data_IF_557249102796
#
_entry.id   IF_557249102796
#
_cell.length_a   1.000
_cell.length_b   1.000
_cell.length_c   1.000
_cell.angle_alpha   90.00
_cell.angle_beta   90.00
_cell.angle_gamma   90.00
#
_symmetry.space_group_name_H-M   'P 1'
#
loop_
_entity.id
_entity.type
_entity.pdbx_description
1 polymer ?
#
# COMPACT_ATOMS: atom_id res chain seq x y z
N UNK A 1 2.98 15.10 -6.42
CA UNK A 1 2.47 14.28 -5.60
C UNK A 1 1.75 14.96 -4.34
N UNK A 2 1.42 16.05 -3.60
CA UNK A 2 0.98 16.50 -3.51
C UNK A 2 -0.74 16.76 -4.12
N UNK A 3 -0.75 17.85 -5.27
CA UNK A 3 -1.92 17.58 -5.95
C UNK A 3 -2.67 16.26 -6.37
N UNK A 4 -1.75 15.20 -6.73
CA UNK A 4 -2.56 14.15 -6.85
C UNK A 4 -3.19 13.23 -5.58
N UNK A 5 -2.40 13.23 -4.45
CA UNK A 5 -2.95 12.82 -2.63
C UNK A 5 -3.97 13.65 -2.56
N UNK A 6 -3.91 15.04 -2.38
CA UNK A 6 -5.82 15.79 -2.31
C UNK A 6 -6.38 15.43 -3.07
N UNK A 7 -5.98 15.11 -4.26
CA UNK A 7 -7.84 14.59 -5.67
C UNK A 7 -8.03 13.40 -5.37
N UNK A 8 -6.82 12.40 -4.74
CA UNK A 8 -7.35 10.81 -4.22
C UNK A 8 -7.95 10.83 -3.29
N UNK A 9 -7.61 11.77 -2.10
CA UNK A 9 -8.23 11.78 -0.34
C UNK A 9 -9.76 11.95 -0.91
N UNK A 10 -9.96 13.23 -1.77
CA UNK A 10 -11.56 13.97 -1.95
C UNK A 10 -12.28 13.01 -2.56
N UNK A 11 -11.42 12.05 -3.75
CA UNK A 11 -12.66 11.06 -3.98
C UNK A 11 -12.81 10.01 -2.94
N UNK A 12 -11.74 9.66 -2.17
CA UNK A 12 -11.91 8.40 -1.22
C UNK A 12 -12.92 9.24 -0.56
N UNK A 13 -12.43 10.04 0.02
CA UNK A 13 -13.76 10.58 1.18
C UNK A 13 -15.70 10.89 0.71
N UNK A 14 -15.34 11.23 -0.85
CA UNK A 14 -16.83 11.16 -1.69
C UNK A 14 -17.65 9.91 -1.66
N UNK A 15 -16.06 8.48 -2.10
CA UNK A 15 -17.20 7.28 -1.85
C UNK A 15 -16.81 6.07 -1.16
N UNK A 16 -16.42 6.32 -0.06
CA UNK A 16 -16.00 5.11 1.22
C UNK A 16 -16.60 5.05 1.44
N UNK A 17 -18.12 6.13 1.80
CA UNK A 17 -19.31 5.47 2.06
C UNK A 17 -20.74 5.04 0.92
N UNK A 18 -20.47 4.76 -0.28
CA UNK A 18 -20.96 4.46 -1.32
C UNK A 18 -20.71 3.07 -2.03
N UNK A 19 -18.70 2.98 -1.80
CA UNK A 19 -18.04 1.68 -2.43
C UNK A 19 -17.90 0.53 -1.41
N UNK A 20 -17.49 -0.30 -1.96
CA UNK A 20 -17.01 -1.60 -0.99
C UNK A 20 -15.79 -1.61 -1.03
N UNK A 21 -15.24 -1.45 0.32
CA UNK A 21 -13.66 -1.72 0.88
C UNK A 21 -13.07 -2.64 -0.25
N UNK A 22 -13.65 -3.83 -1.13
CA UNK A 22 -12.87 -4.45 -1.78
C UNK A 22 -12.64 -3.91 -3.22
N UNK A 23 -13.75 -2.97 -3.72
CA UNK A 23 -13.06 -2.09 -4.71
C UNK A 23 -11.55 -1.46 -4.63
N UNK A 24 -11.39 -0.77 -3.24
CA UNK A 24 -10.59 0.09 -3.08
C UNK A 24 -9.47 -0.17 -3.14
N UNK A 25 -9.08 -1.76 -2.28
CA UNK A 25 -8.34 -2.28 -2.04
C UNK A 25 -8.08 -2.95 -3.38
N UNK A 26 -8.78 -3.39 -4.42
CA UNK A 26 -8.54 -3.86 -5.99
C UNK A 26 -8.26 -2.73 -6.84
N UNK A 27 -8.21 -1.72 -6.69
CA UNK A 27 -8.42 -0.90 -7.92
C UNK A 27 -7.02 -0.12 -7.23
N UNK A 28 -6.80 0.02 -6.11
CA UNK A 28 -5.87 0.67 -5.26
C UNK A 28 -4.08 -0.15 -5.71
N UNK A 29 -4.31 -1.80 -5.15
CA UNK A 29 -3.20 -2.73 -5.76
C UNK A 29 -3.03 -2.95 -7.30
N UNK A 30 -4.14 -2.61 -8.05
CA UNK A 30 -3.84 -2.74 -9.39
C UNK A 30 -3.24 -1.62 -9.85
N UNK A 31 -3.57 -0.03 -9.61
CA UNK A 31 -3.11 0.96 -9.75
C UNK A 31 -1.55 0.60 -9.58
N UNK A 32 -0.72 0.08 -8.48
CA UNK A 32 0.41 0.02 -8.36
C UNK A 32 1.02 -0.64 -9.06
N UNK A 33 0.50 -1.78 -9.04
CA UNK A 33 0.79 -3.21 -9.99
C UNK A 33 0.95 -2.30 -11.63
N UNK A 34 0.07 -1.42 -11.66
CA UNK A 34 0.38 -0.79 -13.27
C UNK A 34 1.63 0.14 -13.13
N UNK A 35 1.36 0.73 -12.33
CA UNK A 35 3.03 1.93 -12.03
C UNK A 35 4.09 1.12 -11.77
N UNK A 36 4.46 0.47 -11.15
CA UNK A 36 5.12 -1.03 -11.33
C UNK A 36 5.49 -1.54 -13.11
N UNK A 37 4.83 -1.75 -13.50
CA UNK A 37 4.61 -2.30 -15.19
C UNK A 37 4.99 -1.01 -16.10
N UNK A 38 4.98 0.20 -15.85
CA UNK A 38 5.55 1.17 -16.80
C UNK A 38 6.70 1.22 -16.65
N UNK A 39 7.57 1.36 -14.91
CA UNK A 39 8.65 1.14 -14.58
C UNK A 39 9.55 0.25 -15.03
N UNK A 40 8.99 -0.93 -15.17
CA UNK A 40 9.53 -2.26 -15.73
C UNK A 40 9.60 -1.89 -17.29
N UNK A 41 8.93 -1.46 -18.05
CA UNK A 41 8.50 -1.38 -19.25
C UNK A 41 9.61 0.34 -19.74
N UNK A 42 9.89 1.03 -18.36
CA UNK A 42 10.65 2.38 -19.39
C UNK A 42 11.60 2.40 -20.00
N UNK A 43 11.35 3.03 -21.33
CA UNK A 43 12.79 3.07 -22.01
C UNK A 43 13.75 4.35 -20.91
N UNK A 44 15.16 3.95 -21.38
CA UNK A 44 15.66 4.85 -20.89
C UNK A 44 15.98 6.29 -21.63
N UNK A 45 15.67 6.49 -22.47
CA UNK A 45 16.07 7.14 -23.60
C UNK A 45 15.45 8.07 -23.52
N UNK A 46 13.33 7.73 -23.28
CA UNK A 46 12.34 8.25 -23.03
C UNK A 46 12.06 9.42 -22.62
N UNK A 47 11.77 10.42 -22.72
CA UNK A 47 11.51 11.88 -21.37
C UNK A 47 10.53 11.14 -20.46
N UNK A 48 11.01 11.45 -19.40
CA UNK A 48 10.39 11.26 -17.93
C UNK A 48 8.74 11.63 -18.05
N UNK A 49 8.45 12.48 -18.66
CA UNK A 49 6.93 12.59 -19.11
C UNK A 49 6.27 11.73 -19.76
N UNK A 50 6.97 10.20 -20.47
CA UNK A 50 5.93 9.84 -21.24
C UNK A 50 6.26 8.47 -20.15
N UNK A 51 6.76 8.13 -18.85
CA UNK A 51 6.46 7.11 -17.85
C UNK A 51 6.84 7.21 -16.72
N UNK A 52 7.62 7.93 -16.82
CA UNK A 52 8.24 8.07 -14.92
C UNK A 52 6.78 9.04 -14.37
N UNK A 53 6.40 10.38 -14.95
CA UNK A 53 5.81 10.69 -14.60
C UNK A 53 3.94 10.26 -14.38
N UNK A 54 3.52 9.33 -15.48
CA UNK A 54 2.40 8.72 -15.18
C UNK A 54 2.44 7.49 -14.08
N UNK A 55 3.67 7.12 -13.94
CA UNK A 55 4.08 5.63 -13.04
C UNK A 55 3.82 6.36 -11.59
N UNK A 56 4.55 7.23 -11.25
CA UNK A 56 4.58 8.21 -10.00
C UNK A 56 2.96 8.24 -9.83
N UNK A 57 2.33 8.96 -10.00
CA UNK A 57 1.02 9.52 -10.19
C UNK A 57 0.10 8.46 -9.77
N UNK A 58 -0.13 7.17 -10.38
CA UNK A 58 -0.30 5.67 -10.23
C UNK A 58 0.03 5.43 -9.03
N UNK A 59 0.99 5.33 -8.71
CA UNK A 59 1.86 4.94 -7.76
C UNK A 59 1.16 5.38 -6.05
N UNK A 60 0.96 7.11 -6.41
CA UNK A 60 0.49 7.81 -5.31
C UNK A 60 -0.95 7.08 -5.15
N UNK A 61 -1.78 6.96 -6.45
CA UNK A 61 -3.06 7.15 -6.34
C UNK A 61 -3.21 5.78 -5.84
N UNK A 62 -2.80 4.64 -6.15
CA UNK A 62 -2.79 3.80 -5.72
C UNK A 62 -2.77 3.20 -4.24
N UNK A 63 -1.28 3.55 -3.72
CA UNK A 63 -1.46 3.83 -2.21
C UNK A 63 -2.34 4.45 -1.23
N UNK A 64 -2.69 5.80 -1.59
CA UNK A 64 -3.70 6.23 -0.81
C UNK A 64 -5.24 5.58 -1.07
N UNK A 65 -5.72 4.86 -2.15
CA UNK A 65 -6.98 3.89 -1.81
C UNK A 65 -6.82 2.86 -0.84
N UNK A 66 -5.60 2.49 -0.77
CA UNK A 66 -4.88 0.89 0.07
C UNK A 66 -5.14 1.69 1.38
N UNK A 67 -4.28 2.95 1.73
CA UNK A 67 -3.82 3.29 3.01
C UNK A 67 -5.01 4.22 3.30
N UNK A 68 -5.66 4.65 3.01
CA UNK A 68 -7.01 5.76 3.46
C UNK A 68 -8.26 4.61 4.03
N UNK A 69 -8.34 3.48 2.99
CA UNK A 69 -9.95 3.07 2.92
C UNK A 69 -9.13 1.76 4.12
N UNK A 70 -7.97 1.38 4.08
CA UNK A 70 -7.54 -0.22 5.03
C UNK A 70 -7.54 0.67 6.52
N UNK A 71 -6.77 2.11 6.75
CA UNK A 71 -6.80 2.83 7.87
C UNK A 71 -8.09 2.73 8.43
N UNK A 72 -9.26 3.23 7.67
CA UNK A 72 -11.09 3.61 8.04
C UNK A 72 -11.01 2.39 8.27
N UNK A 73 -11.45 1.06 7.70
CA UNK A 73 -11.51 -0.27 8.07
C UNK A 73 -10.98 -0.60 9.19
N UNK A 74 -9.93 -0.53 9.20
CA UNK A 74 -9.20 -0.60 10.95
C UNK A 74 -9.90 -0.50 12.28
N UNK A 75 -10.07 1.24 11.91
CA UNK A 75 -11.22 1.84 12.76
C UNK A 75 -12.26 1.73 12.96
N UNK A 76 -12.92 1.09 11.96
CA UNK A 76 -14.57 0.65 11.97
C UNK A 76 -14.68 -1.21 12.73
N UNK A 77 -13.34 -1.55 12.29
CA UNK A 77 -14.00 -2.76 13.16
C UNK A 77 -13.18 -3.08 14.73
N UNK A 78 -12.41 -1.74 15.02
CA UNK A 78 -12.23 -1.76 16.45
C UNK A 78 -13.38 -1.07 17.63
N UNK A 79 -13.22 -1.36 18.26
CA UNK A 79 -14.22 -0.99 19.40
C UNK A 79 -13.51 0.49 19.80
N UNK A 80 -14.54 1.44 20.09
CA UNK A 80 -14.47 3.15 20.32
C UNK A 80 -13.22 2.99 21.15
N UNK A 81 -13.22 2.81 22.39
CA UNK A 81 -11.51 3.06 22.90
C UNK A 81 -10.41 1.95 22.84
N UNK A 82 -10.51 1.29 21.70
CA UNK A 82 -9.43 0.11 20.95
C UNK A 82 -9.29 0.91 19.78
N UNK A 83 -9.76 1.89 19.43
CA UNK A 83 -9.04 2.33 17.46
C UNK A 83 -7.92 3.09 17.95
N UNK A 84 -7.22 3.22 18.74
CA UNK A 84 -5.96 3.55 18.56
C UNK A 84 -4.69 2.14 18.47
N UNK A 85 -5.30 1.50 19.42
CA UNK A 85 -4.82 0.19 19.36
C UNK A 85 -4.81 -0.58 17.96
N UNK A 86 -5.99 -0.08 16.92
CA UNK A 86 -6.03 -1.13 15.77
C UNK A 86 -5.79 0.11 15.06
N UNK A 87 -5.44 1.31 15.10
CA UNK A 87 -4.52 2.05 14.03
C UNK A 87 -2.82 1.26 14.72
N UNK A 88 -2.26 1.14 15.78
CA UNK A 88 -1.30 0.95 15.72
C UNK A 88 -0.62 -0.92 15.31
N UNK A 89 -1.76 -1.73 15.52
CA UNK A 89 -1.89 -2.90 14.51
C UNK A 89 -1.53 -2.99 12.77
N UNK A 90 -2.24 -2.19 12.38
CA UNK A 90 -2.31 -1.52 10.67
C UNK A 90 -0.96 -0.80 10.45
N UNK A 91 -0.22 -0.15 11.40
CA UNK A 91 0.78 0.34 10.85
C UNK A 91 2.37 -0.16 11.30
N UNK A 92 1.77 -1.24 11.83
CA UNK A 92 2.81 -2.38 12.32
C UNK A 92 2.87 -3.38 11.35
N UNK A 93 1.37 -3.77 10.70
CA UNK A 93 1.82 -4.82 9.71
C UNK A 93 2.45 -4.13 8.40
N UNK A 94 1.99 -3.04 8.30
CA UNK A 94 2.29 -1.71 7.03
C UNK A 94 3.59 -2.01 7.06
N UNK A 95 4.58 -1.62 8.49
CA UNK A 95 6.27 -1.69 8.25
C UNK A 95 6.82 -2.97 8.25
N UNK A 96 5.60 -4.43 8.53
CA UNK A 96 6.50 -5.76 8.26
C UNK A 96 6.41 -5.95 6.52
N UNK A 97 4.98 -5.35 6.00
CA UNK A 97 4.99 -5.45 4.74
C UNK A 97 6.19 -4.87 3.88
N UNK A 98 6.20 -3.84 4.59
CA UNK A 98 7.06 -2.97 3.65
C UNK A 98 8.78 -2.92 3.10
N UNK A 99 8.92 -4.23 4.52
CA UNK A 99 10.39 -4.36 5.33
C UNK A 99 10.33 -5.46 4.25
N UNK A 100 9.37 -6.84 4.37
CA UNK A 100 9.37 -8.01 3.32
C UNK A 100 9.75 -7.46 2.14
N UNK A 101 8.71 -6.50 1.05
CA UNK A 101 8.64 -6.03 0.05
C UNK A 101 9.71 -5.41 -0.07
N UNK A 102 10.32 -4.66 0.38
CA UNK A 102 12.03 -3.97 -0.38
C UNK A 102 13.08 -5.12 0.14
N UNK A 103 13.38 -5.95 1.41
CA UNK A 103 13.93 -6.81 0.95
C UNK A 103 14.45 -7.92 -0.37
N UNK A 104 12.99 -8.20 -0.53
CA UNK A 104 12.54 -9.23 -1.58
C UNK A 104 13.13 -8.57 -3.22
N UNK A 105 12.94 -7.37 -3.01
CA UNK A 105 13.21 -6.64 -4.47
C UNK A 105 14.62 -6.26 -4.42
N UNK A 106 15.54 -5.95 -2.55
CA UNK A 106 16.48 -5.36 -2.91
C UNK A 106 17.21 -7.18 -3.19
N UNK A 107 17.01 -8.28 -3.32
CA UNK A 107 17.47 -9.53 -3.31
C UNK A 107 17.44 -9.67 -4.92
N UNK A 108 16.20 -9.29 -5.65
CA UNK A 108 16.55 -9.73 -7.04
C UNK A 108 17.23 -8.52 -7.61
N UNK A 109 17.44 -7.28 -7.32
CA UNK A 109 17.90 -6.26 -7.88
C UNK A 109 19.78 -6.89 -7.49
N UNK A 110 20.26 -6.95 -6.91
CA UNK A 110 21.52 -7.60 -6.24
C UNK A 110 22.31 -8.96 -7.28
N UNK A 111 20.78 -9.34 -7.09
CA UNK A 111 21.39 -10.83 -8.19
C UNK A 111 21.17 -10.28 -9.49
N UNK A 112 20.28 -9.95 -9.98
CA UNK A 112 20.30 -9.40 -11.27
C UNK A 112 21.57 -8.82 -11.85
N UNK A 113 22.17 -7.44 -10.65
CA UNK A 113 23.05 -6.45 -11.08
C UNK A 113 24.72 -7.35 -11.22
N UNK A 114 24.82 -8.32 -10.34
CA UNK A 114 26.02 -9.13 -10.22
C UNK A 114 26.07 -9.95 -11.82
N UNK A 115 24.80 -10.61 -12.11
CA UNK A 115 24.95 -11.88 -12.90
C UNK A 115 24.73 -10.50 -13.82
N UNK A 116 24.24 -9.52 -14.52
CA UNK A 116 24.33 -8.87 -15.65
C UNK A 116 25.75 -8.18 -16.00
N UNK A 117 26.76 -7.68 -14.71
CA UNK A 117 27.93 -7.19 -15.09
C UNK A 117 28.83 -8.55 -15.19
N UNK A 118 28.54 -9.43 -14.53
CA UNK A 118 29.41 -10.71 -14.99
C UNK A 118 29.37 -11.21 -16.60
N UNK A 119 27.99 -10.99 -17.31
CA UNK A 119 28.14 -11.36 -18.96
C UNK A 119 28.54 -10.18 -19.41
N UNK A 120 28.82 -9.45 -18.85
CA UNK A 120 29.72 -7.92 -19.65
C UNK A 120 30.81 -7.82 -19.70
N UNK A 121 31.45 -9.14 -18.66
CA UNK A 121 32.72 -9.35 -18.59
C UNK A 121 33.01 -8.39 -17.53
N UNK A 122 32.66 -7.66 -16.70
CA UNK A 122 32.73 -7.08 -15.08
C UNK A 122 32.55 -7.58 -14.19
N UNK A 123 33.54 -8.14 -13.53
CA UNK A 123 32.65 -8.08 -11.70
C UNK A 123 32.57 -7.39 -10.73
N UNK A 124 31.09 -6.98 -10.48
CA UNK A 124 30.52 -6.07 -8.97
C UNK A 124 30.12 -7.23 -8.34
N UNK A 125 30.40 -6.83 -7.20
CA UNK A 125 29.54 -7.27 -5.37
C UNK A 125 28.49 -6.62 -5.66
N UNK A 126 27.97 -7.04 -4.98
CA UNK A 126 25.78 -6.31 -4.36
C UNK A 126 25.51 -5.27 -4.32
N UNK A 127 26.85 -4.50 -4.38
CA UNK A 127 26.97 -2.90 -4.30
C UNK A 127 26.74 -2.41 -5.59
N UNK A 128 26.65 -3.17 -6.60
CA UNK A 128 26.54 -2.26 -7.89
C UNK A 128 27.18 -1.48 -8.43
N UNK A 129 28.52 -1.19 -7.53
CA UNK A 129 29.86 -0.04 -8.03
C UNK A 129 30.46 -0.38 -8.75
N UNK A 130 30.74 0.35 -9.78
CA UNK A 130 31.43 0.18 -11.47
C UNK A 130 30.61 -0.84 -12.08
N UNK A 131 29.27 -1.00 -11.99
CA UNK A 131 28.22 -2.08 -12.65
C UNK A 131 27.86 -0.93 -14.39
N UNK A 132 28.12 -1.43 -15.77
CA UNK A 132 27.73 -0.92 -16.11
C UNK A 132 26.36 -0.61 -16.45
N UNK A 133 26.15 1.09 -17.45
CA UNK A 133 24.50 1.19 -16.98
C UNK A 133 23.37 0.40 -17.61
N UNK A 134 24.11 -0.73 -18.85
CA UNK A 134 22.82 -1.84 -19.14
C UNK A 134 22.41 -2.79 -17.76
N UNK A 135 23.72 -3.31 -17.47
CA UNK A 135 22.82 -3.98 -16.32
C UNK A 135 22.75 -3.14 -15.19
N UNK A 136 22.43 -2.42 -14.82
CA UNK A 136 22.09 -1.57 -13.24
C UNK A 136 20.48 -1.65 -14.48
N UNK A 137 19.86 -0.86 -15.66
CA UNK A 137 18.95 -1.26 -16.10
C UNK A 137 18.23 -2.48 -16.02
N UNK A 138 19.27 -3.28 -15.90
CA UNK A 138 18.30 -5.14 -17.00
C UNK A 138 18.01 -5.27 -14.93
N UNK A 139 18.60 -4.65 -13.84
CA UNK A 139 18.55 -4.69 -12.31
C UNK A 139 17.19 -4.16 -11.81
N UNK A 140 17.20 -2.81 -12.22
CA UNK A 140 16.02 -2.02 -11.82
C UNK A 140 14.77 -2.50 -12.83
N UNK A 141 14.44 -3.00 -13.61
CA UNK A 141 13.32 -3.59 -14.57
C UNK A 141 13.09 -4.87 -13.62
N UNK A 142 14.09 -6.24 -13.73
CA UNK A 142 13.87 -6.94 -12.29
C UNK A 142 13.39 -6.85 -11.37
N UNK A 143 13.57 -6.07 -10.63
CA UNK A 143 13.19 -5.04 -9.10
C UNK A 143 11.54 -5.02 -9.46
N UNK A 144 11.44 -4.28 -10.70
CA UNK A 144 9.58 -3.54 -10.94
C UNK A 144 8.95 -4.62 -11.07
N UNK A 145 9.51 -5.83 -11.70
CA UNK A 145 9.05 -7.12 -12.63
C UNK A 145 8.28 -7.78 -10.69
N UNK A 146 9.54 -7.82 -10.28
CA UNK A 146 9.14 -7.96 -8.47
C UNK A 146 7.81 -7.22 -7.82
N UNK A 147 7.91 -6.07 -7.92
CA UNK A 147 7.19 -5.16 -7.47
C UNK A 147 5.70 -5.42 -7.93
N UNK A 148 5.72 -5.85 -9.12
CA UNK A 148 4.42 -5.91 -10.01
C UNK A 148 3.95 -7.57 -9.56
N UNK A 149 4.35 -8.28 -9.43
CA UNK A 149 4.12 -9.71 -8.57
C UNK A 149 3.85 -9.57 -7.50
N UNK A 150 4.13 -8.65 -6.53
CA UNK A 150 3.41 -8.27 -5.24
C UNK A 150 2.04 -7.64 -5.36
N UNK A 151 2.24 -6.70 -5.92
CA UNK A 151 1.01 -6.11 -6.48
C UNK A 151 -0.11 -6.92 -6.91
N UNK A 152 0.43 -7.59 -7.81
CA UNK A 152 -0.84 -8.80 -8.60
C UNK A 152 -1.32 -9.95 -7.37
N UNK A 153 -0.45 -10.09 -6.51
CA UNK A 153 -0.27 -11.46 -5.91
C UNK A 153 -1.37 -10.46 -4.76
N UNK A 154 -1.30 -8.95 -4.59
CA UNK A 154 -1.98 -7.94 -2.95
C UNK A 154 -3.24 -8.05 -3.63
N UNK A 155 -3.53 -7.77 -4.83
CA UNK A 155 -5.19 -7.39 -5.36
C UNK A 155 -5.76 -9.17 -6.12
N UNK A 156 -4.98 -10.33 -5.91
CA UNK A 156 -5.75 -11.73 -6.20
C UNK A 156 -5.95 -12.28 -4.55
N UNK A 157 -5.19 -11.95 -3.30
CA UNK A 157 -5.53 -12.33 -1.72
C UNK A 157 -6.64 -11.26 -1.46
N UNK A 158 -6.96 -9.68 -1.88
CA UNK A 158 -7.57 -8.63 -1.71
C UNK A 158 -9.12 -9.39 -2.12
N UNK A 159 -9.73 -9.79 -3.40
CA UNK A 159 -10.65 -10.02 -3.90
C UNK A 159 -10.84 -11.54 -3.14
N UNK A 160 -10.15 -12.51 -2.18
CA UNK A 160 -10.45 -13.68 -2.37
C UNK A 160 -10.60 -13.21 -0.76
N UNK A 161 -10.07 -12.56 0.07
CA UNK A 161 -10.32 -12.82 1.40
C UNK A 161 -11.27 -11.75 1.56
N UNK A 162 -11.40 -10.40 0.70
CA UNK A 162 -12.43 -9.68 1.45
C UNK A 162 -13.45 -9.41 0.48
N UNK A 163 -13.55 -10.33 -0.34
CA UNK A 163 -15.16 -10.77 -1.30
C UNK A 163 -16.46 -10.36 -0.35
N UNK A 164 -16.30 -11.08 1.22
CA UNK A 164 -17.99 -10.62 1.66
C UNK A 164 -18.10 -9.32 2.30
N UNK A 165 -16.90 -8.65 2.90
CA UNK A 165 -16.67 -7.65 3.47
C UNK A 165 -17.46 -6.51 2.52
N UNK A 166 -18.67 -6.04 3.51
CA UNK A 166 -19.57 -4.44 2.93
C UNK A 166 -19.04 -3.29 3.07
N UNK A 167 -19.86 -2.32 2.89
CA UNK A 167 -20.03 -1.25 2.71
C UNK A 167 -19.12 -0.76 4.21
N UNK A 168 -18.00 0.39 3.94
CA UNK A 168 -16.95 0.67 5.19
C UNK A 168 -17.95 1.93 5.63
N UNK A 169 -18.29 2.39 5.24
CA UNK A 169 -18.99 3.94 5.25
C UNK A 169 -20.58 3.79 6.13
N UNK A 170 -21.01 2.80 6.15
CA UNK A 170 -22.07 2.72 7.27
C UNK A 170 -22.21 3.19 8.48
N UNK A 171 -22.21 4.03 9.04
CA UNK A 171 -22.29 4.00 10.35
C UNK A 171 -23.70 2.93 10.93
N UNK A 172 -23.66 1.88 11.58
CA UNK A 172 -24.89 1.53 12.23
C UNK A 172 -25.53 2.65 13.23
N UNK A 173 -25.80 3.08 13.58
CA UNK A 173 -26.80 4.08 14.52
C UNK A 173 -26.96 3.30 15.77
N UNK A 174 -27.06 1.84 15.76
CA UNK A 174 -27.25 0.94 17.14
C UNK A 174 -25.72 1.01 17.29
N UNK A 175 -24.43 0.85 16.52
CA UNK A 175 -22.81 0.61 17.06
C UNK A 175 -22.86 1.83 17.95
N UNK A 176 -23.31 3.11 16.74
CA UNK A 176 -22.56 4.15 17.61
C UNK A 176 -23.71 4.15 18.97
N UNK A 177 -24.70 4.28 19.34
CA UNK A 177 -25.51 4.09 20.75
C UNK A 177 -25.27 3.32 21.36
N UNK A 178 -24.81 2.30 21.44
CA UNK A 178 -24.26 1.24 21.87
C UNK A 178 -22.70 1.60 22.68
N UNK A 179 -22.19 2.59 21.53
CA UNK A 179 -21.01 2.96 22.26
C UNK A 179 -20.96 3.98 23.21
N UNK A 180 -21.85 5.13 23.17
CA UNK A 180 -21.91 6.20 23.56
C UNK A 180 -22.34 5.39 25.47
N UNK A 181 -23.31 4.50 25.34
CA UNK A 181 -23.51 3.53 26.50
C UNK A 181 -22.39 3.50 27.52
N UNK A 182 -22.00 2.38 26.13
CA UNK A 182 -20.73 1.94 26.86
C UNK A 182 -19.75 2.46 27.40
N UNK A 183 -19.40 3.62 26.87
CA UNK A 183 -18.43 4.98 27.46
C UNK A 183 -18.88 5.65 28.75
N UNK A 184 -20.16 6.08 28.77
CA UNK A 184 -20.72 6.18 30.01
C UNK A 184 -21.02 5.21 31.35
N UNK A 185 -20.54 4.23 31.10
CA UNK A 185 -20.84 3.12 32.00
C UNK A 185 -19.35 3.21 32.42
N UNK A 186 -18.37 3.27 31.79
CA UNK A 186 -16.67 3.05 32.19
C UNK A 186 -16.64 4.39 32.57
N UNK A 187 -17.27 5.34 32.82
CA UNK A 187 -16.94 6.84 33.22
C UNK A 187 -17.45 6.65 34.84
N UNK A 188 -18.69 5.67 34.60
CA UNK A 188 -19.83 5.79 35.85
C UNK A 188 -18.65 4.79 37.16
N UNK A 189 -18.41 3.68 36.30
CA UNK A 189 -17.59 2.98 37.41
C UNK A 189 -16.12 3.33 37.80
N UNK A 190 -15.63 4.21 36.97
CA UNK A 190 -14.38 4.91 37.29
C UNK A 190 -14.11 5.88 38.17
N UNK A 191 -15.97 6.29 38.29
CA UNK A 191 -16.31 7.77 39.06
C UNK A 191 -16.54 6.83 40.86
N UNK A 192 -17.50 6.22 40.65
CA UNK A 192 -17.22 4.86 42.10
C UNK A 192 -16.27 4.41 42.33
N UNK A 193 -15.40 4.22 41.77
CA UNK A 193 -14.07 3.63 42.29
C UNK A 193 -13.04 4.86 43.06
N UNK A 194 -13.26 5.89 42.88
CA UNK A 194 -12.74 7.40 42.74
C UNK A 194 -12.96 7.99 44.31
N UNK A 195 -14.35 7.39 44.70
CA UNK A 195 -15.32 8.16 45.43
C UNK A 195 -15.36 7.50 46.86
#
# INVERSE_FOLDING_TARGET
MFVSGVICNFIVAKTVARISFVWFMVIGTALTSVASLLFAFIDADVTYWAFGFPAACLSVVGADFVFATGTLFAAKVALPHEQSLAGALFQTMTQLGTSFGLTVSTIVFDRVIVQRSAALGVTVDSTGVGAPRPAQLDSYYAAEWSNFAFGALAALVSIIVFRNVGIVGHEDDTVSEKTARNSEEVKEEKRIETA
#
